data_IF_918335324319
#
_entry.id   IF_918335324319
#
_cell.length_a   1.000
_cell.length_b   1.000
_cell.length_c   1.000
_cell.angle_alpha   90.00
_cell.angle_beta   90.00
_cell.angle_gamma   90.00
#
_symmetry.space_group_name_H-M   'P 1'
#
loop_
_entity.id
_entity.type
_entity.pdbx_description
1 polymer ?
#
# COMPACT_ATOMS: atom_id res chain seq x y z
N UNK A 1 -6.22 10.03 23.75
CA UNK A 1 -5.90 8.75 23.60
C UNK A 1 -5.07 8.68 22.71
N UNK A 2 -3.85 8.46 23.29
CA UNK A 2 -2.42 8.41 22.19
C UNK A 2 -3.52 6.95 21.36
N UNK A 3 -2.86 7.71 19.86
CA UNK A 3 -2.66 6.21 18.93
C UNK A 3 -1.82 5.32 19.02
N UNK A 4 -2.25 4.05 19.49
CA UNK A 4 -0.65 3.55 19.99
C UNK A 4 -0.18 3.15 18.23
N UNK A 5 0.92 3.64 18.46
CA UNK A 5 2.12 3.74 16.90
C UNK A 5 2.47 2.52 16.82
N UNK A 6 1.98 1.25 15.95
CA UNK A 6 3.04 -0.04 16.41
C UNK A 6 4.17 0.05 15.23
N UNK A 7 5.36 -0.01 15.38
CA UNK A 7 6.21 -0.16 14.94
C UNK A 7 6.09 -1.46 13.91
N UNK A 8 6.12 -1.76 13.15
CA UNK A 8 6.23 -2.94 12.35
C UNK A 8 6.20 -3.27 11.01
N UNK A 9 7.62 -3.83 11.08
CA UNK A 9 7.73 -3.54 9.51
C UNK A 9 7.01 -5.40 8.86
N UNK A 10 5.57 -4.88 8.52
CA UNK A 10 5.46 -5.80 7.65
C UNK A 10 4.83 -5.95 6.60
N UNK A 11 5.55 -7.21 5.94
CA UNK A 11 5.07 -7.94 4.84
C UNK A 11 3.61 -7.94 4.54
N UNK A 12 3.03 -7.35 3.43
CA UNK A 12 1.00 -7.36 3.51
C UNK A 12 0.95 -7.80 2.00
N UNK A 13 0.32 -8.93 1.73
CA UNK A 13 0.11 -9.43 0.37
C UNK A 13 -1.23 -9.11 0.31
N UNK A 14 -1.59 -8.29 -0.62
CA UNK A 14 -2.92 -7.62 -1.08
C UNK A 14 -3.76 -8.69 -1.99
N UNK A 15 -3.21 -9.89 -2.41
CA UNK A 15 -3.45 -10.48 -3.46
C UNK A 15 -3.96 -9.91 -4.66
N UNK A 16 -5.16 -10.20 -5.53
CA UNK A 16 -4.90 -9.83 -7.16
C UNK A 16 -5.14 -8.17 -7.01
N UNK A 17 -4.67 -7.90 -7.87
CA UNK A 17 -4.49 -6.59 -8.66
C UNK A 17 -4.71 -5.82 -10.16
N UNK A 18 -5.51 -4.82 -10.14
CA UNK A 18 -5.20 -4.24 -11.93
C UNK A 18 -4.13 -3.31 -11.86
N UNK A 19 -3.28 -3.73 -12.52
CA UNK A 19 -2.09 -2.64 -13.01
C UNK A 19 -3.05 -1.05 -13.68
N UNK A 20 -3.16 0.61 -13.34
CA UNK A 20 -3.83 1.22 -14.15
C UNK A 20 -2.52 2.32 -14.05
N UNK A 21 -3.06 3.01 -15.16
CA UNK A 21 -1.70 4.14 -15.81
C UNK A 21 -2.67 5.22 -16.26
N UNK A 22 -3.08 6.57 -15.65
CA UNK A 22 -3.71 6.96 -15.98
C UNK A 22 -5.49 6.21 -16.03
N UNK A 23 -6.30 6.02 -17.02
CA UNK A 23 -7.46 5.62 -17.21
C UNK A 23 -7.15 4.82 -17.87
N UNK A 24 -6.08 4.08 -18.22
CA UNK A 24 -6.01 2.65 -18.68
C UNK A 24 -5.43 1.83 -17.94
N UNK A 25 -6.38 0.41 -18.22
CA UNK A 25 -5.42 -0.48 -17.54
C UNK A 25 -4.61 -1.32 -18.42
N UNK A 26 -3.51 -1.78 -18.11
CA UNK A 26 -2.18 -1.92 -18.37
C UNK A 26 -2.33 -3.72 -18.26
N UNK A 27 -2.81 -4.02 -16.90
CA UNK A 27 -2.35 -5.82 -16.50
C UNK A 27 -2.79 -5.51 -15.19
N UNK A 28 -2.52 -6.94 -14.79
CA UNK A 28 -2.93 -7.40 -13.00
C UNK A 28 -1.59 -8.10 -12.51
N UNK A 29 -1.51 -7.88 -11.26
CA UNK A 29 -0.72 -8.10 -10.65
C UNK A 29 -1.26 -9.45 -9.62
N UNK A 30 -0.87 -10.81 -9.29
CA UNK A 30 -1.29 -11.07 -7.66
C UNK A 30 0.06 -11.00 -7.29
N UNK A 31 -0.38 -10.71 -5.51
CA UNK A 31 0.44 -11.35 -4.35
C UNK A 31 1.56 -9.68 -4.07
N UNK A 32 0.90 -8.57 -4.34
CA UNK A 32 1.95 -7.42 -4.33
C UNK A 32 1.99 -7.55 -2.56
N UNK A 33 3.35 -7.48 -2.35
CA UNK A 33 4.11 -7.28 -1.11
C UNK A 33 4.27 -5.68 -0.71
N UNK A 34 3.86 -5.00 0.05
CA UNK A 34 4.16 -3.50 0.71
C UNK A 34 4.75 -3.52 1.86
N UNK A 35 5.99 -2.98 2.11
CA UNK A 35 6.34 -2.75 3.42
C UNK A 35 6.31 -1.61 3.77
N UNK A 36 5.59 -2.17 5.00
CA UNK A 36 4.91 -0.48 5.72
C UNK A 36 5.67 -0.34 6.70
N UNK A 37 6.30 1.19 7.27
CA UNK A 37 7.33 1.49 8.61
C UNK A 37 6.20 1.46 10.11
N UNK A 38 5.40 2.49 9.92
CA UNK A 38 4.77 2.90 11.11
C UNK A 38 3.06 2.96 10.01
N UNK A 39 1.99 2.46 10.76
CA UNK A 39 0.65 2.11 10.60
C UNK A 39 -0.13 1.83 11.65
N UNK A 40 -1.21 2.09 12.09
CA UNK A 40 -2.02 1.95 12.95
C UNK A 40 -2.83 0.39 12.20
N UNK A 41 -3.40 -0.46 13.52
CA UNK A 41 -3.89 -1.51 13.13
C UNK A 41 -5.22 -1.05 12.30
N UNK A 42 -5.94 0.22 12.45
CA UNK A 42 -7.55 0.38 11.75
C UNK A 42 -6.72 0.76 9.93
N UNK A 43 -5.39 1.50 9.96
CA UNK A 43 -4.62 2.05 8.99
C UNK A 43 -4.60 0.44 7.87
N UNK A 44 -4.44 -0.41 8.56
CA UNK A 44 -3.38 -1.54 7.72
C UNK A 44 -5.06 -2.44 7.31
N UNK A 45 -5.84 -2.33 8.01
CA UNK A 45 -7.42 -3.11 7.42
C UNK A 45 -7.71 -2.03 6.58
N UNK A 46 -7.92 -0.71 6.83
CA UNK A 46 -7.77 -0.19 5.15
C UNK A 46 -6.73 -0.26 4.31
N UNK A 47 -6.04 -0.20 4.13
CA UNK A 47 -4.87 -0.94 3.30
C UNK A 47 -5.43 -2.50 2.74
N UNK A 48 -5.69 -3.26 3.35
CA UNK A 48 -6.17 -4.49 2.77
C UNK A 48 -7.51 -4.56 2.09
N UNK A 49 -8.03 -3.55 2.24
CA UNK A 49 -9.63 -3.63 1.76
C UNK A 49 -9.81 -2.49 0.68
N UNK A 50 -8.70 -1.31 0.51
CA UNK A 50 -8.82 -0.37 -0.13
C UNK A 50 -9.13 -1.04 -1.82
N UNK A 51 -9.74 0.07 -2.16
CA UNK A 51 -10.25 -0.59 -3.98
C UNK A 51 -9.48 0.03 -4.75
N UNK A 52 -8.49 0.96 -4.26
CA UNK A 52 -7.14 1.66 -5.25
C UNK A 52 -6.07 2.00 -4.34
N UNK A 53 -5.64 1.81 -4.63
CA UNK A 53 -3.80 2.46 -4.02
C UNK A 53 -3.02 3.22 -5.17
N UNK A 54 -2.92 4.08 -4.73
CA UNK A 54 -2.14 5.14 -5.75
C UNK A 54 -0.53 5.16 -5.57
N UNK A 55 -0.16 4.24 -6.19
CA UNK A 55 2.00 4.76 -6.16
C UNK A 55 2.14 6.02 -7.10
N UNK A 56 3.12 6.87 -6.20
CA UNK A 56 3.90 7.85 -6.73
C UNK A 56 5.46 7.38 -6.95
N UNK A 57 5.38 8.09 -7.82
CA UNK A 57 7.15 8.07 -7.74
C UNK A 57 7.65 9.17 -6.37
N UNK A 58 8.89 9.05 -6.16
CA UNK A 58 9.04 9.70 -5.24
C UNK A 58 9.86 11.04 -6.05
N UNK A 59 10.15 12.28 -5.10
CA UNK A 59 10.60 14.01 -5.84
C UNK A 59 11.75 12.90 -6.14
N UNK A 60 12.34 13.83 -7.09
CA UNK A 60 13.73 13.19 -7.70
C UNK A 60 14.52 14.08 -6.75
N UNK A 61 15.19 13.55 -5.84
CA UNK A 61 16.12 14.30 -5.13
C UNK A 61 16.04 13.25 -3.56
N UNK A 62 15.85 12.84 -2.64
CA UNK A 62 16.72 11.83 -1.76
C UNK A 62 15.92 10.17 -1.66
N UNK A 63 16.66 9.79 -1.10
CA UNK A 63 16.82 8.21 -1.06
C UNK A 63 15.81 7.37 -0.99
#
# INVERSE_FOLDING_TARGET
>A
MSKVKINVSLSLNLGPRLVQVGDKVLGSCDGVTINVAEATPEELIELKNAQVIKLVQPPQGKP
#
